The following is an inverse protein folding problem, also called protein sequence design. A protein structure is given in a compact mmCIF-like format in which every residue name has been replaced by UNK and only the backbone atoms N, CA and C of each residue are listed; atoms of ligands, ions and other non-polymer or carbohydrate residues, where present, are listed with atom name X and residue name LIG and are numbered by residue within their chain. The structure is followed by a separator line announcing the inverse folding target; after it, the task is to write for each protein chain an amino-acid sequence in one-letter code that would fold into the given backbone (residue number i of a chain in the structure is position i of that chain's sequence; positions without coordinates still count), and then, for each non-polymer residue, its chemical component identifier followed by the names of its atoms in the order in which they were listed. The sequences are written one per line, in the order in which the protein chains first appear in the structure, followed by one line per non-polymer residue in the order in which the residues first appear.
data_IF_213503454455
#
_entry.id   IF_213503454455
#
_cell.length_a   1.000
_cell.length_b   1.000
_cell.length_c   1.000
_cell.angle_alpha   90.00
_cell.angle_beta   90.00
_cell.angle_gamma   90.00
#
_symmetry.space_group_name_H-M   'P 1'
#
loop_
_entity.id
_entity.type
_entity.pdbx_description
1 polymer ?
#
# COMPACT_ATOMS: atom_id res chain seq x y z
N UNK A 1 -29.92 38.77 0.96
CA UNK A 1 -30.04 37.48 0.00
C UNK A 1 -29.40 36.34 -0.12
N UNK A 2 -28.22 36.78 -0.63
CA UNK A 2 -26.92 36.14 -1.02
C UNK A 2 -26.18 35.48 0.64
N UNK A 3 -25.93 36.18 1.08
CA UNK A 3 -25.33 35.98 2.16
C UNK A 3 -26.48 34.70 3.17
N UNK A 4 -27.72 35.23 3.01
CA UNK A 4 -28.63 34.03 3.41
C UNK A 4 -28.99 32.80 2.72
N UNK A 5 -28.47 32.65 1.49
CA UNK A 5 -28.58 31.77 0.63
C UNK A 5 -27.21 31.19 1.04
N UNK A 6 -25.92 31.67 1.50
CA UNK A 6 -24.96 30.82 1.75
C UNK A 6 -24.61 30.55 3.09
N UNK A 7 -25.79 31.17 4.02
CA UNK A 7 -26.07 30.33 5.41
C UNK A 7 -26.64 29.18 5.49
N UNK A 8 -27.76 28.77 4.63
CA UNK A 8 -28.62 27.63 4.60
C UNK A 8 -27.89 26.73 3.40
N UNK A 9 -27.44 26.96 2.43
CA UNK A 9 -26.95 26.20 1.53
C UNK A 9 -25.35 26.67 1.27
N UNK A 10 -24.33 26.27 1.97
CA UNK A 10 -22.99 26.77 1.53
C UNK A 10 -22.64 26.10 0.39
N UNK A 11 -21.52 26.81 -0.49
CA UNK A 11 -20.68 25.96 -0.99
C UNK A 11 -19.55 25.46 -0.21
N UNK A 12 -19.50 23.93 -0.58
CA UNK A 12 -18.84 22.93 0.13
C UNK A 12 -17.98 22.49 -0.86
N UNK A 13 -16.44 22.37 -0.74
CA UNK A 13 -15.84 21.52 -0.90
C UNK A 13 -15.71 19.71 -0.23
N UNK A 14 -15.36 18.72 -1.16
CA UNK A 14 -15.40 17.52 -0.44
C UNK A 14 -14.26 17.37 1.03
N UNK A 15 -13.03 18.06 1.25
CA UNK A 15 -12.39 18.11 2.16
C UNK A 15 -12.92 19.23 3.05
N UNK A 16 -14.09 20.18 2.62
CA UNK A 16 -14.41 20.93 3.49
C UNK A 16 -15.49 20.06 4.52
N UNK A 17 -16.64 19.48 3.61
CA UNK A 17 -17.62 18.66 4.20
C UNK A 17 -17.31 17.58 5.12
N UNK A 18 -16.09 16.63 4.52
CA UNK A 18 -15.92 15.58 5.48
C UNK A 18 -14.88 16.43 7.06
N UNK A 19 -13.97 17.40 6.10
CA UNK A 19 -13.21 17.70 7.46
C UNK A 19 -14.58 18.24 8.75
N UNK A 20 -15.48 18.94 8.43
CA UNK A 20 -16.19 20.03 8.92
C UNK A 20 -17.25 18.94 9.44
N UNK A 21 -17.72 17.81 9.16
CA UNK A 21 -18.28 16.51 9.83
C UNK A 21 -17.60 16.21 10.82
N UNK A 22 -16.32 15.97 10.48
CA UNK A 22 -15.32 14.80 11.48
C UNK A 22 -14.57 15.80 12.42
N UNK A 23 -14.86 17.07 12.38
CA UNK A 23 -14.91 18.16 14.02
C UNK A 23 -15.81 18.11 14.43
N UNK A 24 -17.62 17.69 14.19
CA UNK A 24 -18.16 18.33 15.27
C UNK A 24 -18.74 16.94 15.51
N UNK A 25 -18.60 16.88 16.85
CA UNK A 25 -19.86 15.19 17.81
C UNK A 25 -20.97 15.67 17.39
N UNK A 26 -21.44 16.66 17.42
CA UNK A 26 -22.94 16.30 16.96
C UNK A 26 -23.54 16.17 16.10
N UNK A 27 -22.90 16.54 15.03
CA UNK A 27 -23.33 15.74 13.42
C UNK A 27 -22.80 14.64 13.49
N UNK A 28 -21.67 14.02 13.99
CA UNK A 28 -21.25 12.55 13.75
C UNK A 28 -22.09 11.77 14.65
N UNK A 29 -22.76 12.25 15.90
CA UNK A 29 -24.06 11.74 17.16
C UNK A 29 -25.45 11.79 15.98
N UNK A 30 -25.26 12.54 15.19
CA UNK A 30 -26.73 12.54 14.47
C UNK A 30 -26.99 11.72 12.96
N UNK A 31 -25.63 11.24 12.32
CA UNK A 31 -25.27 10.57 11.08
C UNK A 31 -25.22 9.72 11.58
N UNK A 32 -24.38 8.87 12.43
CA UNK A 32 -24.08 7.66 12.93
C UNK A 32 -24.65 7.26 14.40
N UNK A 33 -25.62 6.98 14.45
CA UNK A 33 -26.58 6.31 15.77
C UNK A 33 -25.89 5.26 15.70
N UNK A 34 -26.23 4.24 14.92
CA UNK A 34 -25.36 2.79 15.28
C UNK A 34 -23.98 2.71 15.74
N UNK A 35 -23.23 3.73 15.69
CA UNK A 35 -21.74 3.56 16.31
C UNK A 35 -22.12 3.57 18.02
N UNK A 36 -21.26 3.02 18.88
CA UNK A 36 -21.28 3.67 20.57
C UNK A 36 -20.96 5.06 20.66
N UNK A 37 -20.72 5.26 21.71
CA UNK A 37 -20.30 6.37 21.84
C UNK A 37 -18.60 6.32 22.36
N UNK A 38 -17.95 5.24 22.43
CA UNK A 38 -16.55 5.49 22.05
C UNK A 38 -15.92 5.29 20.79
N UNK A 39 -16.57 4.72 20.06
CA UNK A 39 -17.13 4.65 18.34
C UNK A 39 -16.38 6.09 17.42
N UNK A 40 -17.85 6.72 18.59
CA UNK A 40 -18.11 8.37 17.68
C UNK A 40 -16.84 8.77 18.58
N UNK A 41 -16.46 9.05 18.99
CA UNK A 41 -15.25 9.84 19.75
C UNK A 41 -13.96 9.28 19.26
N UNK A 42 -13.66 8.11 18.75
CA UNK A 42 -12.84 7.85 17.93
C UNK A 42 -12.61 8.44 16.47
N UNK A 43 -13.99 8.57 16.41
CA UNK A 43 -13.76 9.30 14.80
C UNK A 43 -13.41 10.85 14.61
N UNK A 44 -14.41 11.49 15.93
CA UNK A 44 -13.90 12.60 16.20
C UNK A 44 -12.41 13.65 16.03
N UNK A 45 -12.29 14.12 15.55
CA UNK A 45 -10.81 14.93 15.09
C UNK A 45 -11.12 16.13 14.91
N UNK A 46 -9.68 17.28 15.49
CA UNK A 46 -9.90 18.47 14.92
C UNK A 46 -9.90 19.12 13.44
N UNK A 47 -10.72 19.97 12.81
CA UNK A 47 -10.67 20.95 11.81
C UNK A 47 -9.01 20.64 11.25
N UNK A 48 -8.69 19.97 10.22
CA UNK A 48 -7.52 20.33 9.64
C UNK A 48 -6.89 19.52 9.99
N UNK A 49 -7.10 18.38 11.21
CA UNK A 49 -6.33 17.07 11.24
C UNK A 49 -5.63 16.77 9.71
N UNK A 50 -4.78 15.91 9.89
CA UNK A 50 -4.22 15.11 8.53
C UNK A 50 -5.35 14.35 8.09
N UNK A 51 -5.10 13.98 6.95
CA UNK A 51 -6.01 13.16 6.36
C UNK A 51 -5.61 11.68 6.80
N UNK A 52 -6.11 10.71 6.60
CA UNK A 52 -5.89 9.25 6.78
C UNK A 52 -6.64 8.31 5.48
N UNK A 53 -5.63 7.12 5.27
CA UNK A 53 -6.40 6.52 4.43
C UNK A 53 -7.51 5.84 4.31
N UNK A 54 -8.59 6.15 5.56
CA UNK A 54 -9.76 5.87 5.75
C UNK A 54 -10.73 6.71 4.94
N UNK A 55 -10.48 8.32 5.28
CA UNK A 55 -10.92 9.36 4.62
C UNK A 55 -10.95 9.59 2.72
N UNK A 56 -10.24 8.86 2.38
CA UNK A 56 -9.73 8.82 1.13
C UNK A 56 -11.72 8.31 -0.24
N UNK A 57 -11.78 7.46 0.35
CA UNK A 57 -13.34 6.97 0.34
C UNK A 57 -14.13 7.94 0.49
N UNK A 58 -14.29 8.64 1.30
CA UNK A 58 -15.46 9.76 2.17
C UNK A 58 -15.30 11.01 1.02
N UNK A 59 -13.70 11.47 0.92
CA UNK A 59 -13.47 12.57 0.33
C UNK A 59 -14.12 12.35 -1.78
N UNK A 60 -14.09 10.77 -1.69
CA UNK A 60 -14.49 10.60 -3.41
C UNK A 60 -16.27 10.57 -2.99
N UNK A 61 -16.77 9.86 -1.94
CA UNK A 61 -18.04 9.59 -2.07
C UNK A 61 -18.66 11.29 -1.85
N UNK A 62 -18.02 12.26 -1.05
CA UNK A 62 -18.29 13.37 -0.61
C UNK A 62 -18.48 14.20 -2.24
N UNK A 63 -17.54 14.26 -3.22
CA UNK A 63 -17.38 14.66 -4.66
C UNK A 63 -18.37 14.39 -5.45
N UNK A 64 -19.21 12.95 -5.56
CA UNK A 64 -19.88 12.43 -5.94
C UNK A 64 -21.24 13.05 -5.38
N UNK A 65 -21.40 13.71 -4.32
CA UNK A 65 -23.09 14.16 -3.43
C UNK A 65 -23.19 15.42 -4.01
N UNK A 66 -21.53 15.82 -3.92
CA UNK A 66 -21.67 17.56 -4.38
C UNK A 66 -21.85 17.39 -5.95
N UNK A 67 -21.25 16.60 -6.37
CA UNK A 67 -21.43 17.26 -7.78
C UNK A 67 -20.01 18.56 -8.50
N UNK A 68 -20.10 18.75 -9.51
CA UNK A 68 -18.98 19.80 -10.07
C UNK A 68 -20.55 20.80 -9.97
N UNK A 69 -19.49 22.49 -9.80
CA UNK A 69 -20.24 23.65 -10.21
C UNK A 69 -19.52 23.91 -11.25
N UNK A 70 -18.95 23.46 -12.29
CA UNK A 70 -18.15 23.45 -13.32
C UNK A 70 -16.98 24.55 -13.40
N UNK A 71 -16.84 24.96 -11.87
CA UNK A 71 -15.35 25.42 -12.17
C UNK A 71 -13.99 24.60 -12.78
N UNK A 72 -13.84 23.53 -12.23
CA UNK A 72 -13.24 22.57 -12.64
C UNK A 72 -13.31 22.14 -14.24
N UNK A 73 -14.00 22.19 -14.96
CA UNK A 73 -14.37 21.91 -16.65
C UNK A 73 -14.27 23.30 -17.01
N UNK A 74 -14.04 24.79 -16.17
CA UNK A 74 -13.84 26.15 -16.68
C UNK A 74 -12.27 26.11 -16.87
N UNK A 75 -12.07 25.69 -15.65
CA UNK A 75 -10.35 25.84 -15.02
C UNK A 75 -10.04 25.21 -16.63
N UNK A 76 -10.25 23.74 -17.14
CA UNK A 76 -9.81 22.52 -17.89
C UNK A 76 -9.91 23.29 -19.40
N UNK A 77 -10.90 24.31 -19.41
CA UNK A 77 -11.24 24.77 -20.81
C UNK A 77 -10.42 25.92 -21.08
N UNK A 78 -9.70 26.97 -20.10
CA UNK A 78 -9.32 27.87 -19.78
C UNK A 78 -7.61 27.18 -19.80
N UNK A 79 -7.30 26.22 -19.30
CA UNK A 79 -5.80 26.16 -19.07
C UNK A 79 -5.34 25.13 -21.23
N UNK A 80 -6.38 24.54 -21.50
CA UNK A 80 -6.80 24.05 -22.83
C UNK A 80 -6.61 25.19 -24.06
N UNK A 81 -7.54 26.45 -23.91
CA UNK A 81 -7.92 27.52 -24.76
C UNK A 81 -5.76 28.24 -24.73
N UNK A 82 -5.42 28.58 -23.66
CA UNK A 82 -3.82 28.93 -23.29
C UNK A 82 -2.79 28.24 -23.70
N UNK A 83 -3.17 26.82 -23.66
CA UNK A 83 -2.17 25.81 -24.57
C UNK A 83 -2.48 25.74 -25.88
N UNK A 84 -3.07 25.82 -26.50
CA UNK A 84 -3.61 26.35 -28.00
C UNK A 84 -3.28 27.74 -28.29
N UNK A 85 -3.32 29.00 -27.38
CA UNK A 85 -2.64 30.30 -27.96
C UNK A 85 -0.81 29.92 -27.97
N UNK A 86 -0.67 29.50 -26.79
CA UNK A 86 1.13 29.06 -26.84
C UNK A 86 1.38 28.58 -28.18
N UNK A 87 0.58 26.67 -28.41
CA UNK A 87 1.10 26.61 -29.82
C UNK A 87 1.28 27.33 -30.91
N UNK A 88 -0.13 28.06 -31.13
CA UNK A 88 -0.02 28.59 -32.16
C UNK A 88 0.72 30.05 -31.94
N UNK A 89 1.15 30.67 -31.46
CA UNK A 89 2.44 31.76 -30.95
C UNK A 89 3.74 30.98 -31.55
N UNK A 90 4.08 29.69 -31.16
CA UNK A 90 5.19 29.23 -31.43
C UNK A 90 5.22 29.13 -32.91
N UNK A 91 4.29 28.51 -33.36
CA UNK A 91 3.89 27.97 -34.71
C UNK A 91 4.25 29.53 -35.78
N UNK A 92 3.95 30.29 -35.40
CA UNK A 92 3.87 31.87 -35.75
C UNK A 92 5.40 32.00 -35.93
N UNK A 93 6.02 31.86 -34.30
CA UNK A 93 7.25 32.95 -34.38
C UNK A 93 8.30 31.94 -35.20
N UNK A 94 8.30 30.48 -35.17
CA UNK A 94 9.22 29.63 -36.06
C UNK A 94 8.87 30.25 -37.68
N UNK A 95 7.98 30.34 -38.08
CA UNK A 95 7.78 30.89 -39.62
C UNK A 95 8.17 32.32 -39.77
N UNK A 96 8.15 33.10 -38.88
CA UNK A 96 9.08 34.12 -39.11
C UNK A 96 10.59 34.37 -38.69
N UNK A 97 10.16 33.35 -38.02
CA UNK A 97 12.28 33.52 -37.90
C UNK A 97 13.28 32.90 -39.07
N UNK A 98 12.39 31.52 -39.60
CA UNK A 98 12.79 31.18 -40.77
C UNK A 98 12.08 31.75 -42.21
N UNK A 99 12.50 32.74 -42.66
CA UNK A 99 12.09 33.76 -43.37
C UNK A 99 11.25 33.45 -44.42
N UNK A 100 10.06 32.65 -44.22
CA UNK A 100 9.14 32.44 -45.36
C UNK A 100 8.47 32.84 -45.43
N UNK A 101 7.83 33.80 -44.58
CA UNK A 101 7.32 35.15 -44.98
C UNK A 101 7.54 36.15 -45.72
N UNK A 102 8.95 36.60 -45.24
CA UNK A 102 9.44 37.43 -46.24
C UNK A 102 9.70 37.36 -47.43
N UNK A 103 9.72 36.00 -47.90
CA UNK A 103 10.75 35.47 -49.34
C UNK A 103 9.44 35.19 -50.22
N UNK A 104 8.06 35.79 -49.94
CA UNK A 104 7.25 36.00 -50.73
C UNK A 104 6.17 34.17 -51.35
N UNK A 105 6.82 33.37 -50.39
CA UNK A 105 6.67 31.47 -51.23
C UNK A 105 5.26 31.19 -50.46
N UNK A 106 4.85 32.24 -49.84
CA UNK A 106 3.23 32.09 -48.17
C UNK A 106 2.61 33.17 -48.47
N UNK A 107 1.86 33.41 -49.97
CA UNK A 107 0.75 34.48 -50.13
C UNK A 107 -0.75 33.27 -49.92
N UNK A 108 -0.21 32.32 -50.18
CA UNK A 108 -1.87 31.55 -50.15
C UNK A 108 -1.64 30.06 -49.57
N UNK A 109 -1.33 29.80 -48.29
CA UNK A 109 -1.14 28.88 -47.54
C UNK A 109 -1.20 29.25 -46.12
N UNK A 110 -1.48 30.22 -45.71
CA UNK A 110 -2.17 30.26 -44.35
C UNK A 110 -2.15 28.99 -43.56
N UNK A 111 -3.25 27.72 -44.39
CA UNK A 111 -3.78 26.80 -43.87
C UNK A 111 -2.81 25.81 -43.65
N UNK A 112 -1.41 25.74 -44.53
CA UNK A 112 -0.70 24.41 -44.65
C UNK A 112 0.23 24.77 -43.64
N UNK A 113 0.76 25.52 -42.83
CA UNK A 113 1.92 25.58 -41.30
C UNK A 113 1.50 24.72 -40.54
N UNK A 114 -0.03 25.49 -40.36
CA UNK A 114 -0.96 24.33 -39.19
C UNK A 114 -0.89 22.94 -39.09
N UNK A 115 -0.97 22.96 -40.54
CA UNK A 115 -1.07 21.11 -41.02
C UNK A 115 0.28 20.95 -41.48
N UNK A 116 1.41 21.41 -41.01
CA UNK A 116 2.65 20.60 -41.47
C UNK A 116 3.79 20.88 -40.07
N UNK A 117 2.77 21.39 -39.31
CA UNK A 117 3.26 21.38 -37.83
C UNK A 117 2.94 19.95 -37.13
N UNK A 118 1.77 19.96 -37.77
CA UNK A 118 0.98 18.73 -37.12
C UNK A 118 1.13 17.84 -37.65
N UNK A 119 2.01 17.44 -38.65
CA UNK A 119 2.64 16.16 -39.86
C UNK A 119 3.70 15.61 -39.19
N UNK A 120 4.87 16.61 -38.60
CA UNK A 120 6.19 16.34 -38.01
C UNK A 120 6.43 16.07 -36.55
N UNK A 121 5.02 16.78 -35.75
CA UNK A 121 5.06 16.13 -34.29
C UNK A 121 3.98 15.76 -33.44
N UNK A 122 3.83 14.47 -34.73
CA UNK A 122 2.63 13.22 -33.48
C UNK A 122 3.75 12.55 -32.96
N UNK A 123 4.15 13.23 -31.84
CA UNK A 123 4.75 11.97 -30.65
C UNK A 123 3.89 11.47 -29.81
N UNK A 124 2.49 11.25 -30.23
CA UNK A 124 1.51 10.80 -29.47
C UNK A 124 1.09 12.71 -28.28
N UNK A 125 0.08 12.13 -27.83
CA UNK A 125 -0.25 13.10 -26.65
C UNK A 125 1.06 12.83 -25.72
N UNK A 126 1.77 14.26 -25.40
CA UNK A 126 2.52 14.73 -23.72
C UNK A 126 2.59 13.98 -23.01
N UNK A 127 1.24 13.49 -22.54
CA UNK A 127 0.28 12.75 -21.20
C UNK A 127 0.88 11.49 -21.59
N UNK A 128 1.48 10.43 -20.79
CA UNK A 128 0.50 9.24 -21.27
C UNK A 128 -0.77 8.63 -20.71
N UNK A 129 -1.36 7.53 -21.35
CA UNK A 129 -3.02 7.39 -20.57
C UNK A 129 -2.55 7.42 -19.46
N UNK A 130 -1.33 7.24 -18.45
CA UNK A 130 -1.54 6.42 -17.10
C UNK A 130 -1.40 7.74 -16.24
N UNK A 131 -0.87 9.17 -16.79
CA UNK A 131 -0.95 10.34 -16.40
C UNK A 131 -2.42 10.83 -16.51
N UNK A 132 -3.29 10.98 -17.98
CA UNK A 132 -4.06 11.57 -17.63
C UNK A 132 -5.08 10.45 -16.74
N UNK A 133 -5.40 9.32 -16.74
CA UNK A 133 -6.14 8.68 -15.53
C UNK A 133 -5.58 9.45 -14.17
N UNK A 134 -4.53 9.34 -14.31
CA UNK A 134 -3.82 9.64 -12.57
C UNK A 134 -4.59 11.21 -12.32
N UNK A 135 -4.90 12.14 -12.72
CA UNK A 135 -5.33 13.29 -13.09
C UNK A 135 -6.94 13.50 -13.22
N UNK A 136 -7.20 12.09 -13.47
CA UNK A 136 -8.61 12.56 -13.63
C UNK A 136 -9.29 11.42 -12.68
N UNK A 137 -10.25 11.88 -11.52
CA UNK A 137 -10.88 10.72 -10.74
C UNK A 137 -12.08 10.38 -11.30
N UNK A 138 -12.38 10.84 -12.84
CA UNK A 138 -13.97 10.51 -13.25
C UNK A 138 -13.44 9.06 -14.01
N UNK A 139 -11.76 8.77 -13.94
CA UNK A 139 -11.49 7.63 -15.27
C UNK A 139 -12.08 6.86 -15.25
N UNK A 140 -12.44 6.14 -16.23
CA UNK A 140 -13.01 4.88 -16.27
C UNK A 140 -11.59 3.53 -17.04
N UNK A 141 -11.76 2.81 -15.87
CA UNK A 141 -11.05 2.29 -16.29
C UNK A 141 -11.67 0.74 -17.03
N UNK A 142 -10.74 -0.08 -17.89
CA UNK A 142 -11.03 -1.10 -18.88
C UNK A 142 -11.44 -2.26 -17.95
N UNK A 143 -10.52 -2.69 -16.92
CA UNK A 143 -9.97 -3.77 -16.04
C UNK A 143 -8.91 -3.16 -15.13
N UNK A 144 -9.63 -3.93 -13.93
CA UNK A 144 -8.79 -3.20 -12.68
C UNK A 144 -8.10 -4.80 -11.93
N UNK A 145 -6.74 -4.27 -11.57
CA UNK A 145 -5.89 -5.49 -10.50
C UNK A 145 -6.25 -5.08 -9.24
N UNK A 146 -6.86 -6.13 -8.13
CA UNK A 146 -6.56 -5.23 -7.02
C UNK A 146 -5.78 -5.97 -6.22
N UNK A 147 -4.43 -5.87 -5.51
CA UNK A 147 -3.98 -7.22 -4.95
C UNK A 147 -4.12 -6.60 -3.74
N UNK A 148 -3.54 -7.29 -2.35
CA UNK A 148 -4.00 -7.34 -1.04
C UNK A 148 -5.32 -7.19 -0.57
N UNK A 149 -6.71 -7.12 -1.52
CA UNK A 149 -7.89 -7.05 -1.37
C UNK A 149 -8.51 -6.96 -0.19
N UNK A 150 -8.25 -8.18 0.43
CA UNK A 150 -8.76 -8.29 1.34
C UNK A 150 -8.67 -6.97 2.62
N UNK A 151 -7.32 -5.99 2.39
CA UNK A 151 -7.35 -5.07 3.22
C UNK A 151 -8.42 -3.51 2.91
N UNK A 152 -9.00 -3.63 1.41
CA UNK A 152 -9.81 -2.78 1.11
C UNK A 152 -11.47 -2.94 2.42
N UNK A 153 -11.92 -1.39 2.79
CA UNK A 153 -13.43 -1.22 3.19
C UNK A 153 -14.10 -1.24 2.38
N UNK A 154 -15.28 -1.88 2.67
CA UNK A 154 -16.77 -1.23 1.87
C UNK A 154 -16.83 -0.10 0.97
N UNK A 155 -15.89 1.10 1.13
CA UNK A 155 -15.89 2.55 1.33
C UNK A 155 -15.04 2.69 -0.25
N UNK A 156 -13.81 1.92 0.09
CA UNK A 156 -13.00 1.61 -1.00
C UNK A 156 -13.29 1.07 -2.14
N UNK A 157 -14.05 -0.32 -1.99
CA UNK A 157 -14.57 -1.41 -2.86
C UNK A 157 -15.51 -0.42 -3.86
N UNK A 158 -16.30 0.37 -3.07
CA UNK A 158 -17.11 1.61 -3.82
C UNK A 158 -16.47 2.31 -4.86
N UNK A 159 -15.35 3.02 -4.22
CA UNK A 159 -14.71 3.62 -5.05
C UNK A 159 -13.99 3.11 -6.56
N UNK A 160 -13.51 1.84 -6.19
CA UNK A 160 -12.89 1.02 -7.00
C UNK A 160 -14.03 0.29 -8.31
N UNK A 161 -15.56 0.20 -7.66
CA UNK A 161 -16.24 -0.33 -8.29
C UNK A 161 -16.82 0.51 -9.43
N UNK A 162 -17.14 2.16 -8.54
CA UNK A 162 -17.50 3.79 -9.47
C UNK A 162 -16.49 3.96 -11.10
N UNK A 163 -15.28 3.10 -10.65
CA UNK A 163 -14.04 3.53 -11.82
C UNK A 163 -14.25 2.35 -12.52
N UNK A 164 -14.60 1.40 -12.46
CA UNK A 164 -14.76 -0.35 -13.59
C UNK A 164 -16.27 0.09 -13.60
N UNK A 165 -16.99 0.44 -14.84
CA UNK A 165 -18.33 0.24 -15.09
C UNK A 165 -18.50 -1.03 -15.84
N UNK A 166 -17.55 -1.56 -16.29
CA UNK A 166 -17.44 -3.17 -16.91
C UNK A 166 -17.84 -4.39 -16.19
N UNK A 167 -17.55 -3.98 -14.82
CA UNK A 167 -17.30 -5.11 -13.72
C UNK A 167 -15.94 -6.14 -14.16
N UNK A 168 -14.85 -5.74 -14.99
CA UNK A 168 -14.14 -6.31 -15.21
C UNK A 168 -12.64 -6.54 -14.26
N UNK A 169 -12.80 -7.46 -13.00
CA UNK A 169 -11.66 -7.59 -12.56
C UNK A 169 -11.35 -8.30 -12.14
N UNK A 170 -9.66 -8.81 -11.21
CA UNK A 170 -8.57 -9.50 -11.17
C UNK A 170 -8.94 -9.40 -9.14
N UNK A 171 -9.35 -10.03 -9.10
CA UNK A 171 -8.98 -9.68 -6.94
C UNK A 171 -8.29 -10.61 -6.85
N UNK A 172 -7.21 -10.23 -5.83
CA UNK A 172 -6.07 -10.99 -5.49
C UNK A 172 -5.99 -10.63 -3.94
N UNK A 173 -5.77 -11.55 -2.98
CA UNK A 173 -5.49 -11.88 -1.38
C UNK A 173 -6.28 -12.64 -0.67
N UNK A 174 -5.13 -13.11 0.37
CA UNK A 174 -5.48 -13.82 1.73
C UNK A 174 -6.38 -13.51 2.67
N UNK A 175 -7.32 -13.82 2.87
CA UNK A 175 -8.65 -13.81 3.78
C UNK A 175 -7.88 -13.89 5.27
N UNK A 176 -6.58 -15.18 5.32
CA UNK A 176 -6.14 -15.09 6.84
C UNK A 176 -4.56 -13.80 7.22
N UNK A 177 -5.05 -13.24 6.07
CA UNK A 177 -3.95 -12.03 6.25
C UNK A 177 -4.52 -10.53 6.33
N UNK A 178 -5.71 -10.49 6.26
CA UNK A 178 -6.31 -9.29 6.65
C UNK A 178 -5.83 -8.48 7.86
N UNK A 179 -5.14 -7.62 7.97
CA UNK A 179 -4.86 -6.24 8.84
C UNK A 179 -6.07 -5.27 9.46
N UNK A 180 -6.57 -5.01 8.22
CA UNK A 180 -8.03 -3.95 8.78
C UNK A 180 -8.97 -4.14 9.52
N UNK A 181 -9.59 -3.45 9.80
CA UNK A 181 -10.76 -3.75 10.83
C UNK A 181 -11.75 -4.04 10.27
N UNK A 182 -11.51 -3.04 9.22
CA UNK A 182 -12.88 -2.96 8.02
C UNK A 182 -12.05 -3.72 6.78
N UNK A 183 -11.44 -4.87 6.94
CA UNK A 183 -11.05 -5.83 5.39
C UNK A 183 -11.83 -6.31 5.70
N UNK A 184 -11.89 -7.63 4.66
CA UNK A 184 -12.52 -8.72 3.80
C UNK A 184 -12.69 -9.62 4.94
N UNK A 185 -14.02 -10.39 5.86
CA UNK A 185 -14.25 -11.36 6.20
C UNK A 185 -14.51 -12.48 5.64
N UNK A 186 -15.24 -12.11 3.90
CA UNK A 186 -15.40 -13.07 3.02
C UNK A 186 -15.22 -12.09 1.84
N UNK A 187 -15.09 -12.64 0.20
CA UNK A 187 -15.41 -11.94 -0.54
C UNK A 187 -16.91 -11.82 -1.36
N UNK A 188 -17.67 -13.01 -0.26
CA UNK A 188 -19.09 -12.68 -0.83
C UNK A 188 -19.39 -11.18 0.11
N UNK A 189 -19.11 -11.05 1.14
CA UNK A 189 -19.32 -9.92 1.76
C UNK A 189 -19.24 -8.49 1.04
N UNK A 190 -17.74 -8.12 0.50
CA UNK A 190 -17.08 -7.12 -0.22
C UNK A 190 -17.89 -7.29 -1.68
N UNK A 191 -17.85 -8.50 -2.25
CA UNK A 191 -18.36 -8.19 -4.05
C UNK A 191 -19.73 -8.60 -4.12
N UNK A 192 -20.40 -9.36 -3.47
CA UNK A 192 -22.08 -9.46 -4.18
C UNK A 192 -22.85 -8.08 -4.14
N UNK A 193 -22.51 -7.21 -3.01
CA UNK A 193 -22.74 -5.90 -3.32
C UNK A 193 -23.22 -5.17 -4.70
N UNK A 194 -21.96 -5.68 -5.53
CA UNK A 194 -21.75 -5.34 -6.99
C UNK A 194 -21.72 -6.25 -8.07
N UNK A 195 -21.60 -7.27 -7.70
CA UNK A 195 -21.31 -8.47 -8.87
C UNK A 195 -22.09 -10.17 -8.11
N UNK A 196 -23.40 -9.86 -7.29
CA UNK A 196 -23.85 -11.16 -7.19
C UNK A 196 -23.88 -12.48 -7.76
N UNK A 197 -23.55 -13.75 -7.55
CA UNK A 197 -24.19 -14.64 -8.24
C UNK A 197 -22.78 -14.54 -9.67
N UNK A 198 -22.08 -13.08 -10.13
CA UNK A 198 -21.06 -13.04 -11.15
C UNK A 198 -19.37 -12.69 -11.08
N UNK A 199 -18.85 -13.56 -9.84
CA UNK A 199 -17.81 -14.02 -9.95
C UNK A 199 -17.53 -15.00 -9.54
N UNK A 200 -16.21 -15.90 -9.58
CA UNK A 200 -15.59 -17.22 -9.24
C UNK A 200 -14.04 -17.07 -8.22
N UNK A 201 -14.09 -17.87 -7.14
CA UNK A 201 -12.96 -17.98 -6.11
C UNK A 201 -12.03 -19.27 -7.68
N UNK A 202 -10.21 -18.81 -7.38
CA UNK A 202 -9.84 -19.55 -7.35
C UNK A 202 -8.92 -19.47 -6.31
N UNK A 203 -8.56 -20.96 -5.65
CA UNK A 203 -7.35 -20.54 -4.66
C UNK A 203 -6.52 -21.73 -5.16
N UNK A 204 -4.86 -20.91 -4.90
CA UNK A 204 -4.06 -21.01 -5.08
C UNK A 204 -3.38 -22.17 -3.37
N UNK A 205 -3.42 -23.40 -3.50
CA UNK A 205 -3.23 -24.12 -2.64
C UNK A 205 -1.29 -24.56 -2.75
N UNK A 206 -1.03 -23.98 -3.64
CA UNK A 206 0.71 -24.75 -3.48
C UNK A 206 1.34 -23.66 -3.04
N UNK A 207 2.27 -23.70 -1.84
CA UNK A 207 3.29 -22.59 -1.85
C UNK A 207 4.71 -23.26 -2.43
N UNK A 208 4.96 -22.29 -3.57
CA UNK A 208 6.88 -22.49 -4.17
C UNK A 208 7.73 -21.43 -3.12
N UNK A 209 7.40 -20.34 -2.31
CA UNK A 209 7.67 -18.96 -2.03
C UNK A 209 8.61 -19.35 -0.34
N UNK A 210 7.56 -20.23 0.41
CA UNK A 210 7.98 -20.15 1.64
C UNK A 210 8.41 -21.67 1.69
N UNK A 211 9.39 -22.00 2.25
CA UNK A 211 10.48 -23.36 2.99
C UNK A 211 9.17 -23.95 4.14
N UNK A 212 8.58 -25.38 3.79
CA UNK A 212 8.29 -25.70 4.48
C UNK A 212 8.31 -26.16 5.85
N UNK A 213 9.35 -25.87 6.13
CA UNK A 213 9.38 -25.40 7.88
C UNK A 213 8.85 -24.72 8.41
N UNK A 214 9.34 -23.15 7.62
CA UNK A 214 8.53 -21.74 8.01
C UNK A 214 7.45 -22.23 8.01
N UNK A 215 6.47 -22.58 7.14
CA UNK A 215 5.15 -22.88 6.83
C UNK A 215 4.39 -23.52 7.72
N UNK A 216 5.29 -24.87 8.31
CA UNK A 216 4.77 -25.61 9.20
C UNK A 216 4.48 -24.60 11.10
N UNK A 217 5.16 -23.63 10.97
CA UNK A 217 5.35 -23.03 12.01
C UNK A 217 4.24 -21.84 12.02
N UNK A 218 3.77 -20.92 10.38
CA UNK A 218 3.25 -20.26 10.48
C UNK A 218 1.68 -20.91 10.19
N UNK A 219 1.29 -22.31 10.39
CA UNK A 219 0.36 -22.96 10.04
C UNK A 219 -0.36 -23.23 11.44
N UNK A 220 0.82 -23.34 12.25
CA UNK A 220 0.09 -23.26 13.65
C UNK A 220 -0.46 -22.27 14.21
N UNK A 221 0.27 -20.56 14.02
CA UNK A 221 -0.49 -19.52 14.40
C UNK A 221 -1.69 -19.51 13.43
N UNK A 222 -2.12 -19.48 12.04
CA UNK A 222 -2.60 -19.83 11.61
C UNK A 222 -3.56 -20.32 12.29
N UNK A 223 -3.66 -21.65 12.88
CA UNK A 223 -4.75 -22.53 13.12
C UNK A 223 -5.31 -22.32 14.00
N UNK A 224 -4.57 -21.25 14.96
CA UNK A 224 -4.89 -20.33 16.73
C UNK A 224 -5.95 -19.11 16.27
N UNK A 225 -5.52 -18.80 14.88
CA UNK A 225 -5.96 -17.00 14.88
C UNK A 225 -6.79 -16.69 13.71
N UNK A 226 -7.17 -17.94 12.51
CA UNK A 226 -8.14 -17.97 11.58
C UNK A 226 -8.23 -19.64 11.57
N UNK A 227 -9.09 -20.14 12.48
CA UNK A 227 -9.43 -21.55 12.25
C UNK A 227 -10.10 -22.18 10.92
N UNK A 228 -10.89 -21.12 10.40
CA UNK A 228 -11.54 -21.83 8.85
C UNK A 228 -10.77 -21.46 7.95
N UNK A 229 -9.60 -21.39 8.05
CA UNK A 229 -8.70 -21.04 7.19
C UNK A 229 -7.40 -22.03 6.48
N UNK A 230 -7.40 -22.60 5.67
CA UNK A 230 -6.06 -23.63 5.45
C UNK A 230 -4.97 -23.10 5.04
N UNK A 231 -3.63 -23.65 5.23
CA UNK A 231 -2.89 -23.16 4.73
C UNK A 231 -2.30 -23.75 3.61
N UNK A 232 -1.75 -22.70 2.93
CA UNK A 232 -0.65 -23.35 1.57
C UNK A 232 0.02 -24.71 1.78
N UNK A 233 0.44 -25.90 0.98
CA UNK A 233 0.98 -26.91 1.29
C UNK A 233 2.51 -26.19 0.67
N UNK A 234 3.27 -26.26 1.29
CA UNK A 234 4.90 -25.70 0.99
C UNK A 234 5.36 -27.39 -0.27
N UNK A 235 5.87 -26.98 -1.52
CA UNK A 235 6.67 -27.94 -1.53
C UNK A 235 7.91 -27.66 -1.51
N UNK A 236 8.65 -26.78 -1.16
CA UNK A 236 9.89 -26.55 -0.73
C UNK A 236 10.40 -27.43 0.53
N UNK A 237 10.69 -28.48 0.73
CA UNK A 237 10.99 -29.20 1.44
C UNK A 237 12.40 -28.75 1.98
N UNK A 238 13.42 -28.31 1.58
CA UNK A 238 14.52 -27.99 2.14
C UNK A 238 14.48 -26.90 2.52
N UNK A 239 15.35 -26.40 3.68
CA UNK A 239 15.67 -24.92 4.35
C UNK A 239 16.30 -24.88 5.92
N UNK A 240 16.91 -23.71 5.87
CA UNK A 240 17.55 -23.84 7.77
C UNK A 240 15.81 -23.97 8.61
N UNK A 241 15.44 -25.05 9.38
CA UNK A 241 14.50 -24.70 10.49
C UNK A 241 14.31 -23.25 10.95
N UNK A 242 13.38 -22.67 11.53
CA UNK A 242 13.01 -21.62 12.24
C UNK A 242 13.39 -21.81 13.95
N UNK A 243 14.42 -20.73 14.07
CA UNK A 243 14.41 -20.69 15.42
C UNK A 243 14.18 -19.38 16.23
N UNK A 244 13.84 -19.46 17.42
CA UNK A 244 14.14 -18.37 18.56
C UNK A 244 15.28 -18.45 19.31
N UNK A 245 15.29 -17.20 19.17
CA UNK A 245 16.79 -16.76 20.34
C UNK A 245 16.15 -15.58 20.95
N UNK A 246 16.19 -16.11 22.15
CA UNK A 246 16.45 -15.29 23.53
C UNK A 246 17.63 -13.92 23.65
N UNK A 247 17.06 -12.87 23.47
CA UNK A 247 17.54 -11.73 24.03
C UNK A 247 18.29 -11.19 24.97
N UNK A 248 19.16 -10.73 25.37
CA UNK A 248 19.75 -10.37 26.86
C UNK A 248 18.89 -8.86 27.42
N UNK A 249 17.90 -9.03 28.08
CA UNK A 249 17.26 -7.70 28.84
C UNK A 249 18.19 -7.19 29.78
N UNK A 250 19.10 -7.48 29.95
CA UNK A 250 19.97 -7.29 31.77
C UNK A 250 20.79 -6.09 31.52
N UNK A 251 20.78 -5.24 32.13
CA UNK A 251 22.50 -4.01 32.45
C UNK A 251 21.82 -2.91 31.54
N UNK A 252 23.18 -2.31 31.36
CA UNK A 252 22.70 -1.32 30.21
C UNK A 252 21.86 -1.42 29.18
N UNK A 253 21.36 -2.88 28.52
CA UNK A 253 20.75 -2.70 28.08
C UNK A 253 19.62 -2.09 27.83
N UNK A 254 18.92 -1.73 29.31
CA UNK A 254 17.54 -1.64 29.60
C UNK A 254 17.67 0.05 29.37
N UNK A 255 18.81 0.76 29.13
CA UNK A 255 19.13 2.07 28.47
C UNK A 255 18.62 2.52 27.10
N UNK A 256 19.06 1.20 26.48
CA UNK A 256 18.94 1.32 24.96
C UNK A 256 17.60 0.24 24.57
N UNK A 257 16.67 -0.10 25.07
CA UNK A 257 15.33 -0.30 25.12
C UNK A 257 15.25 -1.82 25.24
N UNK A 258 16.39 -2.66 25.31
CA UNK A 258 16.44 -4.09 25.76
C UNK A 258 16.38 -5.65 24.48
N UNK A 259 16.82 -4.69 23.46
CA UNK A 259 17.45 -5.54 22.92
C UNK A 259 18.82 -5.93 22.19
N UNK A 260 19.41 -5.88 23.47
CA UNK A 260 21.20 -6.32 23.21
C UNK A 260 21.46 -7.56 22.60
N UNK A 261 21.93 -7.61 21.73
CA UNK A 261 22.40 -8.60 20.66
C UNK A 261 21.50 -9.09 19.75
N UNK A 262 20.07 -8.01 19.29
CA UNK A 262 19.72 -8.10 18.22
C UNK A 262 20.74 -7.95 17.16
N UNK A 263 21.42 -6.78 16.90
CA UNK A 263 22.47 -7.02 15.96
C UNK A 263 23.13 -7.45 15.47
N UNK A 264 23.59 -8.03 16.36
CA UNK A 264 24.43 -9.79 16.30
C UNK A 264 23.55 -10.27 15.45
N UNK A 265 22.47 -10.63 15.84
CA UNK A 265 21.94 -11.46 14.93
C UNK A 265 21.75 -11.57 13.65
N UNK A 266 21.11 -10.17 12.97
CA UNK A 266 20.77 -9.57 12.54
C UNK A 266 22.02 -9.87 11.02
N UNK A 267 22.85 -9.31 11.60
CA UNK A 267 24.38 -9.91 11.10
C UNK A 267 24.67 -10.90 10.49
N UNK A 268 24.52 -12.01 11.75
CA UNK A 268 24.73 -13.38 11.66
C UNK A 268 23.80 -14.06 10.37
N UNK A 269 22.00 -13.99 10.59
CA UNK A 269 21.43 -13.98 9.49
C UNK A 269 21.91 -13.57 8.22
N UNK A 270 22.36 -12.26 7.78
CA UNK A 270 22.64 -11.90 6.72
C UNK A 270 24.02 -12.21 6.18
N UNK A 271 24.35 -12.80 6.97
CA UNK A 271 25.99 -13.48 6.59
C UNK A 271 25.39 -14.93 6.28
N UNK A 272 24.43 -15.51 6.67
CA UNK A 272 23.74 -16.80 6.34
C UNK A 272 23.45 -16.85 5.05
N UNK A 273 22.33 -15.94 5.11
CA UNK A 273 21.94 -15.73 3.36
C UNK A 273 22.89 -15.47 2.33
N UNK A 274 24.14 -14.48 2.69
CA UNK A 274 25.30 -14.29 1.45
C UNK A 274 25.98 -15.82 1.15
N UNK A 275 25.92 -16.84 2.12
CA UNK A 275 26.83 -18.26 1.96
C UNK A 275 26.00 -18.55 1.13
N UNK A 276 24.37 -19.03 1.45
CA UNK A 276 23.48 -19.46 1.10
C UNK A 276 23.19 -19.37 -0.59
N UNK A 277 23.44 -17.71 -0.81
CA UNK A 277 23.04 -17.24 -2.29
C UNK A 277 24.46 -17.34 -2.67
N UNK A 278 25.58 -17.45 -2.35
CA UNK A 278 26.98 -17.70 -3.17
C UNK A 278 27.36 -19.28 -3.78
N UNK A 279 26.52 -20.03 -3.24
CA UNK A 279 26.88 -21.49 -3.71
C UNK A 279 27.84 -21.97 -3.91
N UNK A 280 28.36 -22.95 -4.30
CA UNK A 280 29.69 -23.98 -3.79
C UNK A 280 30.56 -23.10 -4.69
N UNK A 281 30.23 -22.30 -5.69
CA UNK A 281 30.79 -22.05 -7.26
C UNK A 281 31.66 -20.92 -6.93
N UNK A 282 33.18 -20.16 -6.57
CA UNK A 282 34.04 -19.16 -7.14
C UNK A 282 33.53 -18.23 -7.60
N UNK A 283 33.38 -18.86 -8.93
CA UNK A 283 32.37 -17.53 -9.74
C UNK A 283 31.15 -17.24 -9.75
N UNK A 284 30.12 -17.84 -9.61
CA UNK A 284 28.46 -17.82 -9.27
C UNK A 284 28.70 -16.95 -7.74
N UNK A 285 29.31 -17.18 -7.04
CA UNK A 285 29.72 -16.23 -5.45
C UNK A 285 30.30 -14.80 -5.76
N UNK A 286 31.48 -14.45 -6.72
CA UNK A 286 31.43 -13.25 -7.34
C UNK A 286 30.13 -12.46 -7.45
N UNK A 287 29.19 -12.77 -8.14
CA UNK A 287 28.15 -12.58 -9.00
C UNK A 287 26.68 -12.57 -7.72
N UNK A 288 26.69 -13.09 -6.70
CA UNK A 288 25.60 -13.52 -6.04
C UNK A 288 25.12 -12.24 -4.97
N UNK A 289 23.93 -12.03 -5.13
CA UNK A 289 23.01 -10.77 -4.36
C UNK A 289 23.71 -11.47 -3.20
N UNK A 290 23.70 -9.58 -2.68
CA UNK A 290 24.05 -9.71 -0.86
C UNK A 290 22.69 -10.08 -0.15
N UNK A 291 21.52 -10.57 -0.45
CA UNK A 291 20.81 -10.95 0.21
C UNK A 291 20.10 -9.84 1.03
N UNK A 292 18.20 -10.07 0.46
CA UNK A 292 17.29 -9.15 1.62
C UNK A 292 17.21 -9.65 2.98
N UNK A 293 17.40 -9.13 4.16
CA UNK A 293 16.43 -9.49 5.36
C UNK A 293 15.36 -8.11 5.98
N UNK A 294 14.66 -9.07 6.62
CA UNK A 294 13.75 -7.63 7.17
C UNK A 294 13.83 -8.41 8.30
N UNK A 295 13.74 -7.00 9.59
CA UNK A 295 13.50 -7.18 11.06
C UNK A 295 12.19 -6.56 10.97
N UNK A 296 11.11 -6.93 11.30
CA UNK A 296 9.78 -7.51 11.36
C UNK A 296 9.36 -7.14 13.30
N UNK A 297 9.17 -5.58 13.21
CA UNK A 297 8.67 -5.66 14.81
C UNK A 297 7.26 -4.53 14.87
N UNK A 298 6.95 -4.73 16.15
CA UNK A 298 6.06 -3.62 16.79
C UNK A 298 6.09 -2.62 16.69
N UNK A 299 5.18 -1.93 15.94
CA UNK A 299 5.42 -0.11 15.98
C UNK A 299 6.07 0.70 17.16
N UNK A 300 5.53 0.05 17.98
CA UNK A 300 6.12 0.88 19.12
C UNK A 300 7.80 0.68 19.28
N UNK A 301 7.96 -0.23 18.66
CA UNK A 301 9.75 -0.13 19.09
C UNK A 301 10.44 -0.05 17.52
N UNK A 302 9.09 0.34 16.59
CA UNK A 302 9.93 0.38 15.57
C UNK A 302 11.06 1.52 14.69
N UNK A 303 11.13 2.86 15.56
CA UNK A 303 12.07 4.18 15.70
C UNK A 303 13.19 3.28 16.24
N UNK A 304 13.10 2.75 17.40
CA UNK A 304 14.22 1.87 18.28
C UNK A 304 14.64 1.28 17.57
N UNK A 305 14.25 0.09 16.52
CA UNK A 305 14.98 -0.93 15.97
C UNK A 305 15.70 -0.02 15.06
N UNK A 306 15.14 0.51 13.66
CA UNK A 306 15.25 0.83 13.15
C UNK A 306 16.63 1.81 12.91
N UNK A 307 16.88 2.71 14.24
CA UNK A 307 17.81 3.11 14.69
C UNK A 307 19.62 2.26 14.44
N UNK A 308 18.88 0.96 14.78
CA UNK A 308 20.10 0.24 14.96
C UNK A 308 20.85 -0.25 13.62
N UNK A 309 19.66 0.08 12.74
CA UNK A 309 20.34 -0.33 11.19
C UNK A 309 20.78 0.97 10.14
N UNK A 310 21.39 1.86 10.72
CA UNK A 310 21.01 3.31 9.88
C UNK A 310 22.24 2.40 8.43
N UNK A 311 21.59 3.80 7.72
CA UNK A 311 21.72 3.58 6.11
C UNK A 311 21.32 4.82 4.93
N UNK A 312 22.11 4.50 4.15
CA UNK A 312 22.36 5.99 3.70
C UNK A 312 20.85 6.05 2.51
N UNK A 313 20.83 5.02 2.08
CA UNK A 313 19.34 4.84 1.23
C UNK A 313 18.07 5.43 1.42
N UNK A 314 17.35 5.97 0.36
CA UNK A 314 16.43 7.21 0.73
C UNK A 314 14.81 6.09 1.11
N UNK A 315 15.14 4.78 0.38
CA UNK A 315 13.90 3.95 0.59
C UNK A 315 14.49 2.55 1.39
N UNK A 316 13.45 2.45 2.13
CA UNK A 316 14.38 1.27 3.40
C UNK A 316 14.23 -0.53 2.51
N UNK A 317 13.86 -0.16 1.15
CA UNK A 317 13.59 -1.03 1.16
C UNK A 317 14.82 -1.63 -0.58
N UNK A 318 15.44 -0.69 -0.20
CA UNK A 318 17.13 -0.64 -1.06
C UNK A 318 18.06 -1.22 -0.01
N UNK A 319 17.67 -0.90 1.04
CA UNK A 319 18.46 -1.72 2.07
C UNK A 319 18.69 -2.85 2.33
N UNK A 320 19.79 -3.33 2.59
CA UNK A 320 20.17 -4.91 2.79
C UNK A 320 19.36 -5.34 4.10
N UNK A 321 19.05 -4.56 5.25
CA UNK A 321 18.10 -4.59 5.95
C UNK A 321 17.23 -3.94 6.10
N UNK A 322 15.75 -3.94 5.93
CA UNK A 322 14.68 -3.37 5.99
C UNK A 322 14.34 -3.27 7.34
N UNK A 323 13.87 -2.38 8.54
CA UNK A 323 13.11 -2.68 9.38
C UNK A 323 11.77 -2.14 9.99
N UNK A 324 10.63 -3.08 9.08
CA UNK A 324 9.67 -2.97 8.73
C UNK A 324 8.77 -2.82 10.69
N UNK A 325 7.36 -2.67 9.90
CA UNK A 325 5.94 -3.20 10.91
C UNK A 325 5.54 -4.50 9.89
N UNK A 326 4.79 -5.35 10.82
CA UNK A 326 3.76 -6.55 9.89
C UNK A 326 3.07 -5.78 8.57
N UNK A 327 2.57 -4.84 9.26
CA UNK A 327 1.44 -3.63 8.23
C UNK A 327 2.96 -3.37 7.03
N UNK A 328 3.86 -3.07 6.77
CA UNK A 328 4.30 -2.67 5.94
C UNK A 328 5.85 -3.97 5.00
N UNK A 329 5.39 -4.58 5.78
CA UNK A 329 5.85 -5.96 5.25
C UNK A 329 4.69 -6.63 4.34
N UNK A 330 3.31 -6.38 4.50
CA UNK A 330 2.26 -7.04 3.52
C UNK A 330 2.88 -6.31 2.01
N UNK A 331 2.71 -7.79 0.98
CA UNK A 331 2.77 -8.02 0.16
C UNK A 331 4.42 -7.87 -0.26
N UNK A 332 5.36 -7.86 0.52
CA UNK A 332 7.04 -8.04 0.50
C UNK A 332 7.15 -9.10 1.01
N UNK A 333 8.52 -9.72 0.10
CA UNK A 333 9.33 -10.54 0.83
C UNK A 333 10.61 -10.59 0.59
N UNK A 334 11.75 -11.98 1.73
CA UNK A 334 12.69 -11.29 1.83
C UNK A 334 13.92 -12.85 1.82
N UNK A 335 14.84 -12.88 1.77
CA UNK A 335 15.61 -13.85 1.75
C UNK A 335 15.70 -14.40 3.51
N UNK A 336 15.97 -13.79 4.06
CA UNK A 336 15.69 -13.74 5.93
C UNK A 336 14.55 -12.60 6.22
N UNK A 337 13.57 -13.46 7.39
CA UNK A 337 13.18 -12.68 8.33
C UNK A 337 13.42 -12.73 9.68
N UNK A 338 13.91 -11.70 10.39
CA UNK A 338 13.86 -11.68 11.61
C UNK A 338 12.71 -10.87 12.43
N UNK A 339 11.75 -12.31 12.97
CA UNK A 339 10.55 -11.49 13.79
C UNK A 339 10.80 -10.78 15.26
N UNK A 340 10.64 -9.70 15.56
CA UNK A 340 10.65 -9.07 16.61
C UNK A 340 10.13 -9.19 17.80
N UNK A 341 9.71 -9.46 19.37
CA UNK A 341 8.89 -9.59 19.93
C UNK A 341 7.54 -10.30 19.68
N UNK A 342 7.28 -11.09 19.10
CA UNK A 342 6.13 -11.83 18.75
C UNK A 342 4.94 -11.70 19.72
N UNK A 343 4.68 -11.83 21.34
CA UNK A 343 3.88 -11.50 22.19
C UNK A 343 3.26 -10.38 21.90
N UNK A 344 4.64 -9.22 21.73
CA UNK A 344 4.15 -7.59 21.71
C UNK A 344 2.84 -7.87 20.08
N UNK A 345 3.35 -8.02 18.94
CA UNK A 345 2.85 -8.25 18.06
C UNK A 345 1.03 -8.92 17.90
N UNK A 346 1.85 -10.33 18.94
CA UNK A 346 0.18 -10.75 19.16
C UNK A 346 -0.85 -9.83 20.11
N UNK A 347 -0.42 -9.49 21.03
CA UNK A 347 -1.16 -8.48 21.78
C UNK A 347 -1.41 -7.14 21.56
N UNK A 348 -1.20 -6.60 20.13
CA UNK A 348 -1.54 -5.66 20.20
C UNK A 348 -2.93 -5.48 19.93
N UNK A 349 -3.73 -6.21 19.36
CA UNK A 349 -5.17 -6.08 19.39
C UNK A 349 -5.75 -6.66 17.93
N UNK A 350 -6.99 -6.85 17.86
CA UNK A 350 -7.92 -7.86 17.72
C UNK A 350 -7.38 -8.55 15.82
N UNK A 351 -6.44 -7.53 15.24
CA UNK A 351 -5.76 -8.48 14.34
C UNK A 351 -3.95 -8.82 14.64
N UNK A 352 -3.37 -8.94 15.83
CA UNK A 352 -2.46 -9.16 15.87
C UNK A 352 -1.72 -10.22 15.85
N UNK A 353 -3.04 -11.41 15.35
CA UNK A 353 -2.37 -13.07 15.27
C UNK A 353 -2.33 -12.86 14.34
N UNK A 354 -2.81 -12.09 13.09
CA UNK A 354 -3.14 -12.17 11.45
C UNK A 354 -1.66 -11.19 11.43
N UNK A 355 -1.31 -10.62 11.87
CA UNK A 355 -0.11 -9.52 11.62
C UNK A 355 1.35 -10.32 12.10
N UNK A 356 1.10 -11.38 13.46
CA UNK A 356 2.26 -12.30 13.56
C UNK A 356 1.82 -13.18 12.00
N UNK A 357 1.01 -13.77 11.46
CA UNK A 357 0.75 -15.05 10.50
C UNK A 357 2.08 -14.22 9.37
N UNK A 358 1.46 -12.63 9.27
CA UNK A 358 1.88 -11.91 8.24
C UNK A 358 3.81 -11.99 8.36
N UNK A 359 4.18 -11.75 9.67
CA UNK A 359 5.50 -11.63 9.78
C UNK A 359 6.03 -13.00 9.41
N UNK A 360 5.89 -13.96 10.07
CA UNK A 360 5.87 -15.37 10.01
C UNK A 360 6.22 -15.97 8.38
N UNK A 361 5.45 -15.52 7.42
CA UNK A 361 5.07 -15.87 6.29
C UNK A 361 5.89 -15.11 4.92
N UNK A 362 7.04 -13.69 5.51
CA UNK A 362 7.71 -12.79 4.46
C UNK A 362 9.18 -13.47 4.18
N UNK A 363 9.06 -14.94 4.74
CA UNK A 363 10.59 -15.31 4.51
C UNK A 363 10.41 -16.50 3.35
N UNK A 364 11.13 -16.13 2.59
CA UNK A 364 11.66 -17.07 1.30
C UNK A 364 12.84 -18.35 1.76
N UNK A 365 13.73 -18.05 2.37
CA UNK A 365 14.54 -19.03 2.75
C UNK A 365 14.68 -19.08 4.61
N UNK A 366 14.81 -18.07 5.36
CA UNK A 366 15.43 -17.97 6.71
C UNK A 366 14.65 -17.51 7.72
N UNK A 367 14.13 -17.71 8.46
CA UNK A 367 13.35 -17.37 9.78
C UNK A 367 14.14 -17.56 11.29
N UNK A 368 13.94 -16.39 11.66
CA UNK A 368 14.48 -16.23 12.80
C UNK A 368 13.48 -15.49 13.92
N UNK A 369 13.36 -15.93 15.45
CA UNK A 369 12.11 -15.20 16.68
C UNK A 369 13.14 -14.65 17.61
N UNK A 370 13.15 -13.07 17.74
CA UNK A 370 13.97 -12.74 18.42
C UNK A 370 12.99 -12.33 19.97
N UNK A 371 13.52 -12.35 20.85
CA UNK A 371 12.32 -12.23 22.03
C UNK A 371 13.21 -12.24 23.36
N UNK A 372 12.98 -10.87 24.11
CA UNK A 372 13.54 -10.92 25.37
C UNK A 372 12.18 -11.71 26.60
N UNK A 373 10.76 -11.91 26.46
CA UNK A 373 9.74 -12.18 27.10
C UNK A 373 9.76 -13.39 26.70
N UNK A 374 8.55 -14.42 27.48
CA UNK A 374 7.80 -16.05 26.91
C UNK A 374 7.78 -15.58 25.59
N UNK A 375 7.70 -16.69 24.83
CA UNK A 375 7.72 -17.15 23.70
C UNK A 375 5.79 -17.06 23.52
N UNK A 376 5.00 -16.58 22.69
CA UNK A 376 3.36 -17.20 22.37
C UNK A 376 3.55 -18.52 22.56
N UNK A 377 2.44 -19.16 23.04
CA UNK A 377 2.29 -20.45 23.19
C UNK A 377 2.12 -21.39 21.26
N UNK A 378 1.73 -19.90 20.43
CA UNK A 378 2.00 -20.67 19.06
C UNK A 378 3.41 -21.03 18.44
N UNK A 379 4.30 -20.40 19.23
CA UNK A 379 5.33 -20.71 18.40
C UNK A 379 6.45 -21.63 19.85
N UNK A 380 5.81 -21.57 20.59
CA UNK A 380 6.51 -22.80 21.88
C UNK A 380 7.31 -24.33 21.30
N UNK A 381 7.13 -24.62 19.54
CA UNK A 381 7.77 -25.48 19.23
C UNK A 381 9.53 -25.01 18.31
N UNK A 382 9.47 -24.05 18.63
CA UNK A 382 10.39 -22.94 18.54
C UNK A 382 11.55 -23.80 19.87
N UNK A 383 11.49 -23.46 20.88
CA UNK A 383 12.06 -24.21 22.13
C UNK A 383 12.26 -25.49 22.14
N UNK A 384 11.54 -26.23 21.47
CA UNK A 384 11.72 -27.65 21.22
C UNK A 384 13.40 -28.10 20.85
N UNK A 385 14.21 -28.73 21.89
CA UNK A 385 15.53 -29.13 21.55
C UNK A 385 15.96 -29.97 19.93
#
# INVERSE_FOLDING_TARGET
MREAVEGLWPYLTPERLVGEFLADPAAIASAAPQLSPAERAALARPYGAPWTPGDVPLLDEAAELLGSDGTAERAARAAEAERRRQEAAYAQGVLEFTGLVESGLVETRLVEAGSLAGRHHDRGPETTTAQRAAADRTWAYGHVIVDEAQELSAMAWRTVMRRVPARSLTVVGDLAQTGSAAGARSWGQMLDPYVEGRWREERLTVNYRTPAPIMELAAGVLAAVAPGQEAPESVREGGAPPRAVRLDASGAAQERGGLAGLSALVEAELAAIRAELAGPDPAEAAQASEGRLAVIVPDARHAEVDALFPHDAADVLDRPVAVLTPAAAKGLEFDAVVVVEPAEILSRGPMGGRDLYVALTRATRRLAVAHTGPLPETLSRLMAP
#
